data_IF_456513718777
#
_entry.id   IF_456513718777
#
_cell.length_a   1.000
_cell.length_b   1.000
_cell.length_c   1.000
_cell.angle_alpha   90.00
_cell.angle_beta   90.00
_cell.angle_gamma   90.00
#
_symmetry.space_group_name_H-M   'P 1'
#
loop_
_entity.id
_entity.type
_entity.pdbx_description
1 polymer ?
#
# COMPACT_ATOMS: atom_id res chain seq x y z
N UNK A 1 24.67 -8.15 -1.07
CA UNK A 1 25.22 -7.32 -0.79
C UNK A 1 24.32 -5.93 -0.24
N UNK A 2 23.94 -5.59 0.75
CA UNK A 2 23.19 -4.58 1.07
C UNK A 2 24.00 -3.47 1.13
N UNK A 3 23.80 -2.12 0.54
CA UNK A 3 24.49 -0.97 0.65
C UNK A 3 24.55 -0.23 2.02
N UNK A 4 25.46 -0.35 2.95
CA UNK A 4 25.44 0.65 4.45
C UNK A 4 24.81 1.75 3.75
N UNK A 5 23.73 2.11 4.83
CA UNK A 5 23.57 4.06 4.46
C UNK A 5 22.29 3.59 3.35
N UNK A 6 22.29 3.37 2.42
CA UNK A 6 20.83 3.45 1.74
C UNK A 6 19.53 3.80 2.10
N UNK A 7 19.70 4.98 1.98
CA UNK A 7 18.16 5.78 2.34
C UNK A 7 17.30 5.52 1.48
N UNK A 8 15.66 4.90 1.80
CA UNK A 8 14.63 5.24 1.30
C UNK A 8 14.49 6.40 0.54
N UNK A 9 13.34 6.28 -0.35
CA UNK A 9 12.99 7.37 -1.12
C UNK A 9 11.19 7.63 -0.24
N UNK A 10 10.82 8.89 -0.29
CA UNK A 10 9.27 9.09 0.34
C UNK A 10 8.73 8.54 -0.82
N UNK A 11 7.59 7.83 -0.49
CA UNK A 11 6.29 7.40 -1.86
C UNK A 11 5.56 8.68 -1.56
N UNK A 12 4.68 9.60 -2.75
CA UNK A 12 3.37 9.99 -3.07
C UNK A 12 2.58 9.64 -4.13
N UNK A 13 1.27 9.71 -4.33
CA UNK A 13 0.57 10.08 -5.61
C UNK A 13 -0.41 10.46 -5.15
N UNK A 14 -1.30 9.97 -6.07
CA UNK A 14 -2.84 10.27 -5.89
C UNK A 14 -3.48 8.37 -6.36
N UNK A 15 -4.12 8.47 -5.58
CA UNK A 15 -5.53 7.62 -5.98
C UNK A 15 -6.93 7.89 -6.49
N UNK A 16 -7.03 7.94 -7.50
CA UNK A 16 -8.38 8.20 -8.82
C UNK A 16 -9.33 8.04 -8.07
N UNK A 17 -10.48 8.75 -8.39
CA UNK A 17 -11.70 8.46 -7.96
C UNK A 17 -12.47 6.87 -8.31
N UNK A 18 -12.35 6.38 -9.79
CA UNK A 18 -12.31 5.05 -9.55
C UNK A 18 -11.65 4.40 -8.45
N UNK A 19 -10.97 4.22 -7.82
CA UNK A 19 -9.82 2.93 -7.37
C UNK A 19 -10.51 3.05 -5.88
N UNK A 20 -11.01 4.56 -5.62
CA UNK A 20 -11.37 5.10 -4.47
C UNK A 20 -12.76 4.06 -4.11
N UNK A 21 -13.62 3.89 -5.19
CA UNK A 21 -14.92 3.60 -5.53
C UNK A 21 -14.79 1.85 -5.37
N UNK A 22 -13.63 1.68 -6.04
CA UNK A 22 -13.26 0.00 -6.32
C UNK A 22 -12.89 -0.52 -5.02
N UNK A 23 -12.02 0.29 -4.21
CA UNK A 23 -11.76 0.22 -2.52
C UNK A 23 -12.53 -0.33 -1.69
N UNK A 24 -13.80 0.96 -1.87
CA UNK A 24 -15.23 0.77 -1.03
C UNK A 24 -15.93 -0.63 -1.28
N UNK A 25 -15.90 -1.11 -2.06
CA UNK A 25 -16.66 -2.37 -2.50
C UNK A 25 -15.68 -3.67 -2.42
N UNK A 26 -14.38 -3.33 -2.31
CA UNK A 26 -13.56 -4.64 -3.22
C UNK A 26 -12.53 -5.09 -1.59
N UNK A 27 -12.97 -4.84 -0.45
CA UNK A 27 -11.84 -4.83 0.86
C UNK A 27 -11.56 -6.33 1.26
N UNK A 28 -12.43 -7.11 1.13
CA UNK A 28 -12.08 -8.61 1.03
C UNK A 28 -10.45 -8.87 0.28
N UNK A 29 -10.51 -8.58 -0.96
CA UNK A 29 -9.07 -8.13 -1.83
C UNK A 29 -7.99 -7.36 -1.43
N UNK A 30 -8.18 -7.41 -0.22
CA UNK A 30 -7.01 -6.15 0.25
C UNK A 30 -5.81 -7.38 0.88
N UNK A 31 -6.60 -8.87 1.59
CA UNK A 31 -5.53 -10.06 1.77
C UNK A 31 -4.77 -10.00 0.66
N UNK A 32 -4.94 -10.56 -0.17
CA UNK A 32 -4.35 -10.43 -1.38
C UNK A 32 -2.68 -9.44 -1.83
N UNK A 33 -3.52 -8.17 -1.75
CA UNK A 33 -2.76 -7.15 -1.40
C UNK A 33 -1.05 -7.19 -0.37
N UNK A 34 -2.28 -7.50 0.64
CA UNK A 34 -1.23 -7.72 2.12
C UNK A 34 -0.21 -8.90 1.71
N UNK A 35 -0.29 -10.02 0.91
CA UNK A 35 0.98 -11.13 0.72
C UNK A 35 1.38 -10.75 -0.37
N UNK A 36 0.98 -9.74 -1.63
CA UNK A 36 2.23 -8.83 -2.09
C UNK A 36 3.41 -8.64 -1.54
N UNK A 37 2.90 -7.49 -0.58
CA UNK A 37 3.50 -6.75 0.21
C UNK A 37 4.41 -7.31 1.64
N UNK A 38 3.89 -8.52 2.12
CA UNK A 38 5.10 -9.49 2.81
C UNK A 38 5.63 -10.49 1.85
N UNK A 39 5.60 -10.43 0.31
CA UNK A 39 6.29 -11.68 0.30
C UNK A 39 7.22 -10.69 -0.69
N UNK A 40 7.11 -10.02 -1.13
CA UNK A 40 8.26 -8.75 -1.45
C UNK A 40 9.39 -8.32 -0.10
N UNK A 41 8.98 -8.29 1.30
CA UNK A 41 9.47 -7.74 1.69
C UNK A 41 10.28 -8.80 2.49
N UNK A 42 9.87 -10.19 2.44
CA UNK A 42 10.80 -11.30 2.59
C UNK A 42 11.84 -11.50 2.24
N UNK A 43 11.59 -11.66 0.81
CA UNK A 43 12.54 -11.79 -0.12
C UNK A 43 13.65 -10.84 -0.28
N UNK A 44 13.73 -9.69 -0.04
CA UNK A 44 14.17 -8.80 0.23
C UNK A 44 15.38 -8.47 1.46
N UNK A 45 14.64 -9.25 2.54
CA UNK A 45 15.58 -9.48 3.81
C UNK A 45 16.03 -10.45 3.70
N UNK A 46 15.48 -11.53 2.77
CA UNK A 46 15.94 -13.12 3.63
C UNK A 46 14.68 -13.25 4.54
N UNK A 47 14.70 -14.25 4.37
CA UNK A 47 13.37 -15.67 4.94
C UNK A 47 13.94 -15.75 6.51
N UNK A 48 14.71 -15.26 6.98
CA UNK A 48 15.26 -14.90 8.10
C UNK A 48 14.40 -14.45 9.26
N UNK A 49 13.86 -13.06 8.36
CA UNK A 49 13.78 -11.99 9.26
C UNK A 49 11.95 -12.04 9.30
N UNK A 50 11.57 -12.71 10.71
CA UNK A 50 10.08 -13.30 10.29
C UNK A 50 10.03 -12.39 12.00
N UNK A 51 9.64 -11.47 11.17
CA UNK A 51 8.67 -10.46 11.83
C UNK A 51 7.30 -10.89 12.14
N UNK A 52 7.05 -10.88 13.86
CA UNK A 52 5.88 -11.50 14.38
C UNK A 52 4.61 -10.87 13.50
N UNK A 53 3.83 -11.41 12.97
CA UNK A 53 2.82 -11.31 12.11
C UNK A 53 1.90 -10.03 12.64
N UNK A 54 2.13 -9.47 12.89
CA UNK A 54 1.63 -7.54 13.96
C UNK A 54 2.10 -6.52 13.14
N UNK A 55 3.05 -6.72 12.40
CA UNK A 55 3.84 -5.35 11.68
C UNK A 55 3.14 -5.00 10.00
N UNK A 56 2.75 -5.89 9.36
CA UNK A 56 1.80 -6.03 8.07
C UNK A 56 0.04 -5.32 8.30
N UNK A 57 0.03 -4.05 7.97
CA UNK A 57 -1.71 -3.58 8.27
C UNK A 57 -1.82 -3.08 7.22
N UNK A 58 -2.52 -3.78 6.27
CA UNK A 58 -3.47 -3.12 5.31
C UNK A 58 -4.95 -3.04 5.71
N UNK A 59 -5.42 -1.62 5.49
CA UNK A 59 -6.80 -1.31 5.91
C UNK A 59 -6.96 -0.56 4.55
N UNK A 60 -8.87 -0.84 4.57
CA UNK A 60 -9.55 -0.07 4.10
C UNK A 60 -10.48 0.21 4.57
N UNK A 61 -11.20 1.67 4.76
CA UNK A 61 -12.67 2.25 5.86
C UNK A 61 -13.68 2.12 4.61
N UNK A 62 -14.43 2.30 5.37
CA UNK A 62 -16.01 2.35 4.61
C UNK A 62 -15.92 3.96 3.24
N UNK A 63 -14.86 4.41 3.88
CA UNK A 63 -14.73 5.44 2.59
C UNK A 63 -13.79 5.70 1.26
N UNK A 64 -13.16 4.53 1.55
CA UNK A 64 -11.89 3.94 0.34
C UNK A 64 -10.91 4.66 1.05
N UNK A 65 -10.72 4.79 2.24
CA UNK A 65 -9.54 5.56 2.76
C UNK A 65 -8.56 4.27 2.85
N UNK A 66 -6.84 4.07 2.36
CA UNK A 66 -6.67 3.05 1.91
C UNK A 66 -5.28 2.97 2.89
N UNK A 67 -4.90 2.35 4.05
CA UNK A 67 -3.51 2.56 4.66
C UNK A 67 -2.99 1.04 4.34
N UNK A 68 -1.69 0.93 4.32
CA UNK A 68 -0.74 0.32 3.76
C UNK A 68 0.91 0.52 4.41
N UNK A 69 1.00 -0.69 5.55
CA UNK A 69 2.20 -0.21 6.17
C UNK A 69 3.12 -2.11 6.00
N UNK A 70 4.18 -1.64 6.01
CA UNK A 70 5.44 -2.93 5.95
C UNK A 70 6.04 -2.80 7.31
N UNK A 71 6.87 -3.66 8.33
CA UNK A 71 7.71 -3.66 9.57
C UNK A 71 9.03 -2.17 9.41
N UNK A 72 8.61 -1.78 10.34
CA UNK A 72 9.89 -0.66 9.93
C UNK A 72 9.26 1.11 10.94
N UNK A 73 8.54 0.36 12.13
CA UNK A 73 7.93 1.47 12.90
C UNK A 73 6.92 2.50 12.10
N UNK A 74 5.89 2.16 11.79
CA UNK A 74 4.84 2.76 10.92
C UNK A 74 5.60 3.43 9.98
N UNK A 75 6.03 2.25 8.97
CA UNK A 75 6.75 2.20 7.38
C UNK A 75 5.47 1.92 6.72
N UNK A 76 4.94 2.91 5.88
CA UNK A 76 4.20 2.85 4.72
C UNK A 76 3.21 3.91 3.94
N UNK A 77 1.87 3.49 3.75
CA UNK A 77 1.37 4.97 2.83
C UNK A 77 0.34 5.09 3.97
N UNK A 78 -0.15 6.65 3.77
CA UNK A 78 -1.45 7.10 3.95
C UNK A 78 -1.68 8.03 3.47
N UNK A 79 -2.91 8.39 3.10
CA UNK A 79 -3.76 9.82 2.69
C UNK A 79 -3.24 10.86 3.63
N UNK A 80 -3.27 11.90 2.96
CA UNK A 80 -2.73 13.09 3.14
C UNK A 80 -3.98 13.93 3.74
N UNK A 81 -3.38 15.17 4.75
CA UNK A 81 -4.20 16.20 5.59
C UNK A 81 -5.17 16.59 4.27
N UNK A 82 -6.74 16.34 4.21
CA UNK A 82 -7.63 16.84 3.26
C UNK A 82 -8.20 15.54 2.52
N UNK A 83 -7.92 14.35 2.98
CA UNK A 83 -8.34 12.63 2.39
C UNK A 83 -9.87 13.12 1.85
N UNK A 84 -10.23 13.56 3.50
CA UNK A 84 -12.16 13.52 3.81
C UNK A 84 -12.86 14.33 3.32
N UNK A 85 -12.34 15.67 2.41
CA UNK A 85 -12.93 16.77 1.45
C UNK A 85 -12.70 16.11 0.18
N UNK A 86 -12.06 15.15 -0.39
CA UNK A 86 -11.35 14.98 -1.86
C UNK A 86 -12.52 14.05 -1.50
N UNK A 87 -13.03 12.66 -0.96
CA UNK A 87 -13.63 12.20 -0.95
C UNK A 87 -15.04 12.34 -1.02
N UNK A 88 -15.50 13.36 -0.17
CA UNK A 88 -16.72 14.12 -0.57
C UNK A 88 -17.11 14.67 -1.59
N UNK A 89 -16.19 14.93 -2.33
CA UNK A 89 -16.00 15.36 -3.50
C UNK A 89 -16.38 14.96 -5.39
N UNK A 90 -15.98 13.40 -4.73
CA UNK A 90 -15.84 12.20 -5.80
C UNK A 90 -14.39 12.10 -6.27
N UNK A 91 -13.25 12.42 -5.89
CA UNK A 91 -12.37 13.44 -6.96
C UNK A 91 -11.05 12.47 -6.29
N UNK A 92 -11.33 11.30 -5.55
CA UNK A 92 -10.03 10.23 -4.84
C UNK A 92 -8.95 11.54 -4.17
N UNK A 93 -8.02 10.54 -3.94
CA UNK A 93 -7.47 11.62 -2.82
C UNK A 93 -5.56 11.43 -3.18
N UNK A 94 -4.39 11.96 -2.28
CA UNK A 94 -3.20 12.15 -1.98
C UNK A 94 -2.99 11.25 -1.27
N UNK A 95 -1.99 10.36 -1.66
CA UNK A 95 -1.34 9.59 -0.44
C UNK A 95 0.27 10.22 -0.02
N UNK A 96 0.84 9.67 0.67
CA UNK A 96 2.21 10.10 1.34
C UNK A 96 2.68 8.88 2.23
N UNK A 97 4.27 8.57 1.93
CA UNK A 97 4.78 8.17 2.83
C UNK A 97 4.90 8.40 4.23
N UNK A 98 5.32 7.43 4.98
CA UNK A 98 5.95 7.66 6.79
C UNK A 98 7.03 6.82 6.43
N UNK A 99 7.51 6.86 7.18
CA UNK A 99 8.89 6.46 7.94
C UNK A 99 9.21 4.81 6.75
N UNK A 100 9.55 5.50 5.71
CA UNK A 100 10.34 4.53 4.45
C UNK A 100 11.65 5.04 4.21
N UNK A 101 12.53 4.33 5.26
CA UNK A 101 13.69 4.40 5.60
C UNK A 101 14.79 3.47 4.57
N UNK A 102 14.40 2.91 4.29
CA UNK A 102 15.42 1.99 3.39
C UNK A 102 14.74 1.15 1.67
N UNK A 103 15.13 1.04 0.74
CA UNK A 103 15.17 0.77 -0.42
C UNK A 103 13.90 -0.62 -0.24
N UNK A 104 14.37 -1.37 0.48
CA UNK A 104 13.79 -2.49 0.26
C UNK A 104 11.52 -2.47 1.01
N UNK A 105 12.03 -1.55 1.98
CA UNK A 105 10.77 -1.05 2.46
C UNK A 105 9.72 -0.48 1.22
N UNK A 106 10.89 0.49 0.35
CA UNK A 106 9.93 1.12 -0.35
C UNK A 106 9.44 0.23 -1.83
N UNK A 107 10.48 -0.66 -2.12
CA UNK A 107 10.05 -2.00 -3.03
C UNK A 107 8.99 -2.53 -2.61
N UNK A 108 9.08 -3.11 -1.40
CA UNK A 108 7.86 -3.72 -1.14
C UNK A 108 6.20 -3.22 -1.13
N UNK A 109 6.64 -1.52 -0.46
CA UNK A 109 5.17 -0.66 -0.67
C UNK A 109 4.86 -0.73 -2.24
N UNK A 110 6.37 -0.53 -2.95
CA UNK A 110 5.35 -0.30 -4.70
C UNK A 110 5.13 -2.37 -5.23
N UNK A 111 5.72 -3.19 -4.44
CA UNK A 111 5.00 -4.13 -4.64
C UNK A 111 3.55 -4.32 -4.50
N UNK A 112 3.62 -4.14 -3.27
CA UNK A 112 1.87 -3.56 -2.89
C UNK A 112 1.00 -2.99 -4.06
N UNK A 113 1.40 -1.80 -4.15
CA UNK A 113 0.69 -0.97 -5.51
C UNK A 113 0.71 -1.70 -6.81
N UNK A 114 1.65 -1.88 -6.90
CA UNK A 114 1.02 -2.90 -8.09
C UNK A 114 0.36 -4.28 -8.47
N UNK A 115 0.14 -5.34 -6.90
CA UNK A 115 -1.08 -6.08 -6.36
C UNK A 115 -1.96 -5.24 -6.90
N UNK A 116 -2.69 -4.05 -6.08
CA UNK A 116 -3.21 -3.51 -6.19
C UNK A 116 -4.18 -2.97 -7.20
N UNK A 117 -3.18 -2.20 -8.21
CA UNK A 117 -3.29 -2.68 -9.49
C UNK A 117 -4.12 -3.26 -10.38
N UNK A 118 -3.21 -4.66 -9.98
CA UNK A 118 -3.96 -6.13 -10.78
C UNK A 118 -5.29 -6.06 -10.72
N UNK A 119 -5.39 -6.11 -9.24
CA UNK A 119 -7.10 -6.84 -8.97
C UNK A 119 -7.79 -5.38 -8.80
N UNK A 120 -7.60 -4.52 -9.39
CA UNK A 120 -8.41 -3.27 -10.07
C UNK A 120 -8.91 -3.69 -11.21
N UNK A 121 -7.60 -3.92 -12.25
CA UNK A 121 -7.64 -4.40 -13.33
C UNK A 121 -8.23 -5.65 -13.67
N UNK A 122 -7.98 -6.91 -12.95
CA UNK A 122 -8.76 -8.15 -13.60
C UNK A 122 -10.17 -8.16 -12.92
N UNK A 123 -10.71 -7.32 -12.29
CA UNK A 123 -12.21 -6.75 -11.81
C UNK A 123 -12.55 -5.86 -13.15
N UNK A 124 -11.93 -4.74 -13.62
CA UNK A 124 -12.61 -4.52 -15.17
C UNK A 124 -12.67 -4.99 -15.99
N UNK A 125 -11.74 -5.82 -16.20
CA UNK A 125 -11.67 -6.91 -17.31
C UNK A 125 -12.68 -7.90 -17.25
N UNK A 126 -13.58 -8.79 -15.90
CA UNK A 126 -13.87 -9.10 -15.82
C UNK A 126 -15.96 -8.98 -15.98
N UNK A 127 -16.17 -7.50 -16.00
CA UNK A 127 -17.36 -7.11 -15.84
C UNK A 127 -17.68 -6.63 -17.58
N UNK A 128 -16.54 -7.15 -18.16
CA UNK A 128 -16.89 -6.43 -20.06
C UNK A 128 -16.75 -7.87 -20.51
#
# INVERSE_FOLDING_TARGET
MTIKNAHGGSLNGQFSYILVQWLQCNDHKIIAICEAVKNAYEYMYGSKYQYPGDNFRLRVDKTGWFIMDCPGGRCGIYPTQNTMFKLSQNSGYDFTSHNVDNPMQQLSILAGLAALHDQVRATYYAIK
#
